data_IF_802277692411
#
_entry.id   IF_802277692411
#
_cell.length_a   1.000
_cell.length_b   1.000
_cell.length_c   1.000
_cell.angle_alpha   90.00
_cell.angle_beta   90.00
_cell.angle_gamma   90.00
#
_symmetry.space_group_name_H-M   'P 1'
#
loop_
_entity.id
_entity.type
_entity.pdbx_description
1 polymer ?
#
# COMPACT_ATOMS: atom_id res chain seq x y z
N UNK A 1 15.25 -6.37 4.83
CA UNK A 1 15.45 -5.74 5.31
C UNK A 1 16.95 -5.04 5.03
N UNK A 2 18.16 -6.13 4.80
CA UNK A 2 19.39 -5.93 4.44
C UNK A 2 18.85 -5.10 3.32
N UNK A 3 18.32 -5.70 1.95
CA UNK A 3 18.15 -4.84 0.80
C UNK A 3 18.08 -3.60 1.13
N UNK A 4 17.11 -2.91 1.75
CA UNK A 4 16.58 -2.03 2.20
C UNK A 4 17.42 -0.66 2.69
N UNK A 5 18.39 -1.58 3.12
CA UNK A 5 19.47 -0.80 3.95
C UNK A 5 21.16 -0.72 3.05
N UNK A 6 21.31 -1.42 1.90
CA UNK A 6 21.83 -1.32 0.70
C UNK A 6 21.36 -0.68 -0.07
N UNK A 7 20.36 -0.33 -0.44
CA UNK A 7 19.47 0.37 -1.14
C UNK A 7 19.42 1.98 -1.04
N UNK A 8 18.99 1.93 0.96
CA UNK A 8 18.88 3.18 1.35
C UNK A 8 20.71 4.37 1.37
N UNK A 9 21.49 3.13 1.36
CA UNK A 9 22.94 3.85 1.62
C UNK A 9 23.38 3.91 -0.15
N UNK A 10 22.74 3.28 -0.98
CA UNK A 10 23.12 3.20 -2.37
C UNK A 10 22.60 4.70 -2.89
N UNK A 11 21.33 4.96 -2.46
CA UNK A 11 20.62 6.31 -2.41
C UNK A 11 21.38 7.34 -2.16
N UNK A 12 21.86 7.17 -1.00
CA UNK A 12 22.53 8.62 -0.41
C UNK A 12 24.07 9.34 -1.29
N UNK A 13 24.33 7.74 -1.26
CA UNK A 13 25.24 8.18 -1.76
C UNK A 13 25.35 7.89 -3.69
N UNK A 14 24.80 7.78 -4.36
CA UNK A 14 24.62 7.76 -5.47
C UNK A 14 23.24 9.12 -6.05
N UNK A 15 22.47 9.33 -5.15
CA UNK A 15 21.95 9.96 -5.55
C UNK A 15 21.66 11.43 -4.78
N UNK A 16 22.01 11.23 -3.51
CA UNK A 16 22.45 12.19 -2.51
C UNK A 16 23.55 13.18 -3.01
N UNK A 17 24.12 12.79 -3.48
CA UNK A 17 25.84 13.06 -4.18
C UNK A 17 25.48 14.31 -5.13
N UNK A 18 24.71 14.14 -5.90
CA UNK A 18 23.98 14.58 -7.99
C UNK A 18 23.19 15.31 -7.55
N UNK A 19 23.85 16.70 -7.98
CA UNK A 19 22.58 17.87 -7.93
C UNK A 19 21.39 17.70 -9.32
N UNK A 20 21.53 16.83 -10.20
CA UNK A 20 20.58 16.55 -11.39
C UNK A 20 19.30 15.51 -10.12
N UNK A 21 19.38 15.14 -9.44
CA UNK A 21 18.22 14.54 -8.76
C UNK A 21 17.41 15.65 -7.51
N UNK A 22 18.21 16.84 -7.73
CA UNK A 22 17.77 17.70 -6.45
C UNK A 22 17.05 19.06 -6.66
N UNK A 23 16.11 19.38 -6.06
CA UNK A 23 15.97 20.66 -6.32
C UNK A 23 16.71 22.23 -6.37
N UNK A 24 16.01 23.38 -6.21
CA UNK A 24 16.81 24.31 -6.24
C UNK A 24 16.99 24.66 -4.65
N UNK A 25 16.50 23.81 -3.96
CA UNK A 25 16.46 24.03 -2.35
C UNK A 25 17.30 22.86 -1.96
N UNK A 26 17.98 22.13 -3.10
CA UNK A 26 18.76 21.03 -2.12
C UNK A 26 17.57 19.63 -1.64
N UNK A 27 16.58 19.60 -1.97
CA UNK A 27 15.77 18.29 -1.38
C UNK A 27 15.67 17.29 -3.02
N UNK A 28 15.59 16.16 -3.01
CA UNK A 28 14.65 15.18 -3.82
C UNK A 28 13.34 15.76 -4.64
N UNK A 29 14.04 15.87 -6.07
CA UNK A 29 13.06 15.95 -7.03
C UNK A 29 11.69 14.76 -6.75
N UNK A 30 10.84 14.98 -6.33
CA UNK A 30 9.86 14.41 -6.17
C UNK A 30 9.04 14.06 -4.28
N UNK A 31 10.42 14.14 -3.58
CA UNK A 31 10.31 14.00 -2.24
C UNK A 31 10.91 12.49 -2.18
N UNK A 32 10.85 12.00 -0.56
CA UNK A 32 11.71 11.10 0.13
C UNK A 32 10.71 9.71 -0.74
N UNK A 33 10.25 10.28 -1.32
CA UNK A 33 9.54 8.52 -1.59
C UNK A 33 10.02 8.16 -3.03
N UNK A 34 10.89 8.96 -3.30
CA UNK A 34 11.47 8.40 -4.98
C UNK A 34 12.87 8.60 -4.78
N UNK A 35 13.39 8.31 -3.71
CA UNK A 35 15.02 7.93 -3.46
C UNK A 35 15.21 6.29 -3.97
N UNK A 36 14.04 5.77 -4.29
CA UNK A 36 14.61 4.47 -4.92
C UNK A 36 14.37 4.38 -5.90
N UNK A 37 13.80 5.30 -6.75
CA UNK A 37 13.30 5.09 -7.88
C UNK A 37 14.28 6.08 -8.89
N UNK A 38 15.01 7.14 -8.10
CA UNK A 38 16.12 7.78 -8.33
C UNK A 38 17.45 7.13 -8.54
N UNK A 39 16.93 6.02 -7.35
CA UNK A 39 19.07 4.85 -7.71
C UNK A 39 18.45 4.19 -8.50
N UNK A 40 17.29 3.55 -9.16
CA UNK A 40 17.72 2.64 -9.90
C UNK A 40 17.75 3.77 -11.09
N UNK A 41 17.58 4.84 -11.77
CA UNK A 41 17.87 5.75 -12.37
C UNK A 41 19.76 6.14 -12.61
N UNK A 42 19.93 6.05 -11.40
CA UNK A 42 21.54 6.91 -11.61
C UNK A 42 22.49 5.39 -11.52
N UNK A 43 21.86 4.22 -11.34
CA UNK A 43 22.73 3.15 -11.59
C UNK A 43 22.63 2.55 -12.18
N UNK A 44 21.51 1.89 -13.48
CA UNK A 44 21.27 1.72 -15.11
C UNK A 44 20.53 2.40 -15.69
N UNK A 45 19.90 3.78 -15.58
CA UNK A 45 19.49 4.64 -16.34
C UNK A 45 18.64 4.52 -16.84
N UNK A 46 17.79 4.71 -18.12
CA UNK A 46 16.53 4.85 -18.48
C UNK A 46 15.68 3.47 -18.74
N UNK A 47 16.57 2.37 -19.05
CA UNK A 47 16.06 1.14 -19.08
C UNK A 47 15.96 0.57 -17.36
N UNK A 48 16.63 0.73 -16.50
CA UNK A 48 16.68 0.09 -15.38
C UNK A 48 15.62 0.40 -14.93
N UNK A 49 15.78 2.22 -14.65
CA UNK A 49 14.06 3.11 -14.03
C UNK A 49 12.97 2.10 -14.93
N UNK A 50 13.14 1.77 -16.20
CA UNK A 50 11.53 1.55 -16.68
C UNK A 50 11.33 0.00 -16.07
N UNK A 51 11.79 -0.44 -16.14
CA UNK A 51 11.91 -1.98 -15.25
C UNK A 51 11.63 -1.92 -13.86
N UNK A 52 12.64 -1.23 -13.16
CA UNK A 52 11.48 -1.03 -11.83
C UNK A 52 10.53 -0.68 -11.68
N UNK A 53 10.47 0.82 -12.41
CA UNK A 53 8.83 1.34 -12.59
C UNK A 53 7.60 0.45 -12.89
N UNK A 54 8.20 -0.59 -13.91
CA UNK A 54 6.81 -1.53 -14.46
C UNK A 54 7.49 -2.69 -13.58
N UNK A 55 8.17 -3.16 -12.49
CA UNK A 55 7.59 -4.47 -11.55
C UNK A 55 7.28 -3.72 -10.26
N UNK A 56 7.20 -2.33 -9.97
CA UNK A 56 7.01 -1.58 -8.73
C UNK A 56 4.72 -1.35 -9.25
N UNK A 57 4.83 -1.06 -10.47
CA UNK A 57 3.68 -0.88 -11.11
C UNK A 57 2.65 -2.33 -10.63
N UNK A 58 3.33 -3.33 -11.75
CA UNK A 58 2.48 -5.04 -11.47
C UNK A 58 2.41 -4.95 -10.10
N UNK A 59 3.35 -4.97 -8.76
CA UNK A 59 3.01 -5.42 -7.14
C UNK A 59 2.24 -4.63 -6.88
N UNK A 60 1.76 -3.17 -7.36
CA UNK A 60 1.31 -2.46 -6.55
C UNK A 60 0.04 -2.71 -7.25
N UNK A 61 -0.20 -3.55 -8.40
CA UNK A 61 -1.62 -3.44 -9.22
C UNK A 61 -1.94 -5.21 -8.77
N UNK A 62 -1.18 -6.04 -8.23
CA UNK A 62 -1.50 -7.60 -8.06
C UNK A 62 -1.93 -7.14 -5.98
N UNK A 63 -1.08 -6.05 -5.43
CA UNK A 63 -1.29 -5.92 -4.01
C UNK A 63 -2.76 -5.51 -3.84
N UNK A 64 -3.57 -4.54 -4.49
CA UNK A 64 -4.17 -3.89 -4.86
C UNK A 64 -5.72 -5.04 -4.88
N UNK A 65 -5.78 -5.38 -6.23
CA UNK A 65 -6.47 -6.49 -6.28
C UNK A 65 -6.91 -7.26 -5.57
N UNK A 66 -5.41 -7.89 -4.54
CA UNK A 66 -5.86 -8.74 -3.41
C UNK A 66 -6.35 -8.42 -2.49
N UNK A 67 -5.88 -6.95 -1.88
CA UNK A 67 -6.74 -6.41 -0.75
C UNK A 67 -8.19 -6.05 -0.83
N UNK A 68 -8.71 -5.78 -2.19
CA UNK A 68 -9.75 -5.28 -2.54
C UNK A 68 -10.90 -6.38 -2.40
N UNK A 69 -10.60 -7.46 -3.38
CA UNK A 69 -11.14 -9.02 -3.23
C UNK A 69 -11.09 -9.50 -1.67
N UNK A 70 -9.96 -9.17 -0.87
CA UNK A 70 -10.33 -9.58 0.76
C UNK A 70 -11.67 -8.88 1.26
N UNK A 71 -11.07 -6.90 1.31
CA UNK A 71 -12.42 -6.62 1.96
C UNK A 71 -13.73 -6.50 1.52
N UNK A 72 -13.76 -6.80 -0.03
CA UNK A 72 -15.24 -7.00 -0.41
C UNK A 72 -15.87 -8.22 -0.46
N UNK A 73 -14.83 -9.53 -0.25
CA UNK A 73 -15.02 -10.73 0.68
C UNK A 73 -15.50 -10.63 2.05
N UNK A 74 -15.07 -9.69 2.71
CA UNK A 74 -15.16 -9.54 4.12
C UNK A 74 -16.30 -9.07 4.76
N UNK A 75 -16.85 -7.86 3.92
CA UNK A 75 -17.92 -6.98 3.61
C UNK A 75 -19.29 -7.64 3.25
N UNK A 76 -18.84 -8.76 1.90
CA UNK A 76 -20.11 -9.39 1.34
C UNK A 76 -20.55 -10.74 2.50
N UNK A 77 -19.52 -11.17 2.90
CA UNK A 77 -19.66 -12.79 3.69
C UNK A 77 -19.70 -12.27 5.40
N UNK A 78 -19.19 -11.50 5.89
CA UNK A 78 -19.69 -10.86 6.90
C UNK A 78 -20.51 -9.72 7.35
N UNK A 79 -20.38 -8.78 6.95
CA UNK A 79 -21.56 -7.76 7.06
C UNK A 79 -23.16 -8.20 6.13
N UNK A 80 -22.78 -8.54 5.07
CA UNK A 80 -24.11 -8.93 4.15
C UNK A 80 -25.29 -9.98 4.50
N UNK A 81 -24.06 -11.01 4.81
CA UNK A 81 -24.38 -12.59 4.76
C UNK A 81 -25.13 -12.64 6.06
N UNK A 82 -24.46 -12.07 6.73
CA UNK A 82 -24.15 -12.83 8.42
C UNK A 82 -25.31 -11.13 8.98
N UNK A 83 -25.33 -10.38 9.32
CA UNK A 83 -26.09 -9.14 9.69
C UNK A 83 -26.95 -8.41 8.88
N UNK A 84 -27.10 -8.36 7.74
CA UNK A 84 -28.33 -7.58 7.01
C UNK A 84 -29.19 -8.76 6.74
N UNK A 85 -28.64 -9.87 5.87
CA UNK A 85 -29.46 -10.51 4.93
C UNK A 85 -29.22 -12.34 5.37
N UNK A 86 -29.66 -12.84 6.49
CA UNK A 86 -29.65 -14.48 6.89
C UNK A 86 -30.39 -15.15 5.79
N UNK A 87 -29.29 -15.65 4.81
CA UNK A 87 -30.14 -16.67 3.44
C UNK A 87 -29.77 -15.54 2.32
N UNK A 88 -28.45 -14.60 2.26
CA UNK A 88 -28.72 -14.04 0.72
C UNK A 88 -28.29 -15.26 -0.49
N UNK A 89 -29.22 -14.71 -1.70
CA UNK A 89 -28.73 -16.00 -2.82
C UNK A 89 -26.77 -15.41 -3.32
N UNK A 90 -26.24 -16.28 -3.51
CA UNK A 90 -24.70 -16.34 -4.31
C UNK A 90 -25.14 -15.09 -5.52
N UNK A 91 -25.92 -14.43 -5.98
CA UNK A 91 -25.90 -13.73 -7.28
C UNK A 91 -26.36 -12.62 -6.56
N UNK A 92 -27.28 -12.10 -5.40
CA UNK A 92 -27.14 -10.87 -4.97
C UNK A 92 -25.73 -10.78 -3.98
N UNK A 93 -25.25 -11.73 -3.47
CA UNK A 93 -23.81 -11.56 -2.75
C UNK A 93 -23.25 -11.24 -3.82
N UNK A 94 -22.47 -11.78 -4.84
CA UNK A 94 -21.61 -11.19 -5.81
C UNK A 94 -22.31 -10.16 -6.35
N UNK A 95 -23.45 -9.46 -6.17
CA UNK A 95 -23.88 -7.93 -6.95
C UNK A 95 -23.22 -6.75 -5.58
N UNK A 96 -23.41 -7.29 -4.20
CA UNK A 96 -23.14 -6.27 -3.37
C UNK A 96 -21.62 -6.31 -3.24
N UNK A 97 -21.02 -7.43 -3.30
CA UNK A 97 -19.46 -8.14 -3.29
C UNK A 97 -18.92 -6.33 -4.67
N UNK A 98 -19.56 -6.79 -5.93
CA UNK A 98 -18.92 -5.90 -7.12
C UNK A 98 -19.09 -4.37 -6.76
N UNK A 99 -20.10 -3.72 -5.98
CA UNK A 99 -20.62 -2.73 -5.30
C UNK A 99 -19.36 -2.16 -4.13
N UNK A 100 -19.66 -2.76 -3.72
CA UNK A 100 -18.46 -2.79 -2.67
C UNK A 100 -16.79 -2.66 -2.87
N UNK A 101 -16.49 -3.35 -4.43
CA UNK A 101 -14.89 -3.15 -4.74
C UNK A 101 -15.04 -1.65 -5.22
N UNK A 102 -16.34 -1.44 -6.03
CA UNK A 102 -16.16 -0.19 -6.60
C UNK A 102 -16.47 1.03 -5.20
N UNK A 103 -17.22 0.96 -4.16
CA UNK A 103 -16.91 1.89 -3.32
C UNK A 103 -15.62 1.73 -2.71
N UNK A 104 -15.13 0.87 -2.72
CA UNK A 104 -13.60 0.94 -2.03
C UNK A 104 -12.64 1.45 -2.47
N UNK A 105 -12.53 1.21 -4.24
CA UNK A 105 -11.73 2.04 -5.04
C UNK A 105 -11.66 3.38 -4.94
N UNK A 106 -13.09 3.35 -5.07
CA UNK A 106 -13.05 5.53 -4.74
C UNK A 106 -12.82 5.88 -3.60
N UNK A 107 -13.01 5.39 -2.51
CA UNK A 107 -12.02 5.71 -1.06
C UNK A 107 -10.99 5.93 -1.07
N UNK A 108 -10.56 4.78 -1.72
CA UNK A 108 -9.14 4.69 -1.58
C UNK A 108 -8.37 5.63 -2.52
N UNK A 109 -8.77 6.06 -3.57
CA UNK A 109 -8.40 6.40 -3.92
C UNK A 109 -8.48 8.37 -3.86
N UNK A 110 -9.24 8.36 -3.15
CA UNK A 110 -9.91 9.87 -2.34
C UNK A 110 -8.63 9.98 -1.20
N UNK A 111 -8.46 9.13 -1.03
CA UNK A 111 -7.73 9.03 0.58
C UNK A 111 -6.31 9.57 0.06
N UNK A 112 -5.55 8.89 -1.16
CA UNK A 112 -4.65 8.55 -2.10
C UNK A 112 -4.51 10.16 -2.32
N UNK A 113 -5.07 10.59 -2.31
CA UNK A 113 -5.29 11.96 -3.16
C UNK A 113 -4.39 12.93 -2.28
N UNK A 114 -5.82 12.45 -0.85
CA UNK A 114 -5.36 13.41 0.26
C UNK A 114 -4.05 13.25 1.07
N UNK A 115 -3.56 12.27 1.03
CA UNK A 115 -2.34 12.20 1.87
C UNK A 115 -1.48 12.03 0.81
N UNK A 116 -1.09 12.38 -0.53
CA UNK A 116 0.00 12.39 -1.26
C UNK A 116 0.98 12.50 -0.88
N UNK A 117 1.03 14.00 0.10
CA UNK A 117 2.09 14.40 0.59
C UNK A 117 2.79 13.83 1.93
N UNK A 118 2.33 13.09 2.18
CA UNK A 118 2.86 11.95 3.20
C UNK A 118 4.04 10.86 3.40
N UNK A 119 4.98 10.75 4.32
CA UNK A 119 5.47 9.82 3.81
C UNK A 119 4.80 7.97 4.23
N UNK A 120 4.98 7.27 3.17
CA UNK A 120 4.31 6.25 2.43
C UNK A 120 4.59 5.11 3.92
N UNK A 121 6.15 5.57 4.02
CA UNK A 121 6.63 4.82 5.46
C UNK A 121 5.85 4.82 7.05
N UNK A 122 5.50 5.71 6.93
CA UNK A 122 5.19 6.22 8.08
C UNK A 122 3.44 5.99 8.21
N UNK A 123 2.64 6.24 6.85
CA UNK A 123 1.68 5.77 6.96
C UNK A 123 0.55 4.43 6.79
N UNK A 124 2.17 3.46 5.91
CA UNK A 124 2.07 1.87 6.65
C UNK A 124 2.32 1.51 7.85
N UNK A 125 3.47 2.03 8.42
CA UNK A 125 3.46 2.32 10.14
C UNK A 125 2.28 1.96 11.22
N UNK A 126 1.13 3.43 10.72
CA UNK A 126 0.34 3.95 11.67
C UNK A 126 -0.61 2.68 10.63
N UNK A 127 -1.19 2.21 10.02
CA UNK A 127 -1.85 1.14 9.62
C UNK A 127 -1.73 0.20 10.11
N UNK A 128 -0.28 -0.55 10.33
CA UNK A 128 0.36 -1.62 10.94
C UNK A 128 -0.27 -1.98 12.64
N UNK A 129 0.19 -0.34 13.01
CA UNK A 129 -0.07 -0.26 14.80
C UNK A 129 -1.45 -0.34 14.51
N UNK A 130 -2.54 0.30 13.80
CA UNK A 130 -3.65 0.28 14.15
C UNK A 130 -3.92 -1.55 13.94
N UNK A 131 -3.85 -2.14 13.01
CA UNK A 131 -4.66 -3.53 12.95
C UNK A 131 -3.59 -4.59 14.23
N UNK A 132 -1.87 -4.18 14.58
CA UNK A 132 -1.50 -4.79 15.92
C UNK A 132 -2.71 -4.43 16.84
N UNK A 133 -2.83 -3.29 17.20
CA UNK A 133 -3.96 -2.89 18.57
C UNK A 133 -5.37 -3.68 18.51
N UNK A 134 -5.72 -3.96 17.02
CA UNK A 134 -6.98 -4.59 17.02
C UNK A 134 -7.34 -6.09 17.28
N UNK A 135 -6.09 -6.43 17.05
CA UNK A 135 -6.10 -8.50 16.71
C UNK A 135 -5.06 -8.54 17.96
N UNK A 136 -3.99 -7.95 18.60
CA UNK A 136 -3.59 -8.41 19.83
C UNK A 136 -4.20 -8.64 20.63
N UNK A 137 -5.10 -7.59 21.54
CA UNK A 137 -6.31 -8.07 22.58
C UNK A 137 -7.64 -9.39 22.24
N UNK A 138 -7.80 -9.45 20.91
CA UNK A 138 -8.45 -10.50 20.26
C UNK A 138 -7.94 -11.77 20.66
N UNK A 139 -6.87 -11.73 20.26
CA UNK A 139 -5.60 -13.34 19.98
C UNK A 139 -5.43 -13.38 21.41
N UNK A 140 -5.18 -12.40 22.45
CA UNK A 140 -5.02 -12.81 24.14
C UNK A 140 -5.85 -13.29 25.08
N UNK A 141 -7.42 -12.49 24.42
CA UNK A 141 -8.36 -12.89 25.23
C UNK A 141 -8.58 -14.29 24.94
N UNK A 142 -8.56 -14.72 23.22
CA UNK A 142 -9.15 -15.82 22.82
C UNK A 142 -8.01 -16.86 23.52
N UNK A 143 -6.99 -16.83 23.90
CA UNK A 143 -5.78 -17.91 24.57
C UNK A 143 -6.07 -17.92 25.70
N UNK A 144 -6.39 -16.86 26.82
CA UNK A 144 -6.57 -16.82 27.84
C UNK A 144 -7.95 -16.90 28.70
N UNK A 145 -8.81 -16.40 27.91
CA UNK A 145 -10.52 -16.68 28.07
C UNK A 145 -10.57 -17.70 27.62
N UNK A 146 -10.78 -19.22 27.73
CA UNK A 146 -11.16 -20.12 27.08
C UNK A 146 -11.15 -21.27 28.54
#
# INVERSE_FOLDING_TARGET
YILTFIIGFGAIMLVGANPEYKDAAGHLIGGNNMAAVHLANAVGGNLFLGFISAVAFATILAVVAGLTLAGASAVSHDLYANVFKKGATEREELRVSKITVLILGVIAIILGVLFENQNIAFMVGLAFAIAASCNFPIILLSMYWS
#
